data_IF_596061606883
#
_entry.id   IF_596061606883
#
_cell.length_a   1.000
_cell.length_b   1.000
_cell.length_c   1.000
_cell.angle_alpha   90.00
_cell.angle_beta   90.00
_cell.angle_gamma   90.00
#
_symmetry.space_group_name_H-M   'P 1'
#
loop_
_entity.id
_entity.type
_entity.pdbx_description
1 polymer ?
#
# COMPACT_ATOMS: atom_id res chain seq x y z
N UNK A 1 29.31 -9.27 5.44
CA UNK A 1 28.54 -8.62 4.46
C UNK A 1 27.15 -8.48 4.82
N UNK A 2 26.96 -7.68 5.39
CA UNK A 2 25.14 -6.93 5.72
C UNK A 2 24.86 -6.39 4.24
N UNK A 3 24.08 -6.90 3.53
CA UNK A 3 23.40 -6.15 2.55
C UNK A 3 22.13 -5.54 2.46
N UNK A 4 22.04 -4.15 3.03
CA UNK A 4 21.08 -3.11 3.72
C UNK A 4 20.35 -3.54 1.98
N UNK A 5 18.91 -4.57 2.63
CA UNK A 5 17.98 -4.30 1.40
C UNK A 5 17.50 -2.93 1.23
N UNK A 6 18.25 -2.29 0.09
CA UNK A 6 17.31 -1.26 -0.46
C UNK A 6 16.06 -1.17 -0.80
N UNK A 7 15.32 0.11 -0.32
CA UNK A 7 13.57 0.35 -0.56
C UNK A 7 13.67 0.09 -2.29
N UNK A 8 12.83 -0.62 -2.47
CA UNK A 8 12.42 -0.76 -3.92
C UNK A 8 11.67 0.82 -4.14
N UNK A 9 11.64 1.18 -5.45
CA UNK A 9 11.83 2.53 -5.92
C UNK A 9 10.33 2.63 -6.77
N UNK A 10 9.61 3.83 -6.61
CA UNK A 10 8.60 3.67 -7.51
C UNK A 10 8.60 3.05 -8.59
N UNK A 11 9.48 3.80 -9.43
CA UNK A 11 9.64 3.31 -10.68
C UNK A 11 10.05 1.88 -11.16
N UNK A 12 10.30 0.61 -10.00
CA UNK A 12 10.00 -0.60 -10.22
C UNK A 12 9.17 -1.38 -10.20
N UNK A 13 7.76 -0.35 -9.43
CA UNK A 13 6.36 -0.48 -9.12
C UNK A 13 5.57 -0.75 -11.06
N UNK A 14 6.23 0.73 -11.22
CA UNK A 14 5.37 0.92 -12.27
C UNK A 14 5.46 -0.23 -13.95
N UNK A 15 6.04 -1.20 -14.09
CA UNK A 15 6.48 -1.84 -14.80
C UNK A 15 5.28 -3.48 -14.67
N UNK A 16 5.06 -3.52 -13.52
CA UNK A 16 4.27 -4.31 -13.05
C UNK A 16 2.94 -4.09 -12.99
N UNK A 17 1.73 -4.91 -13.31
CA UNK A 17 0.56 -4.84 -12.66
C UNK A 17 0.38 -5.14 -11.05
N UNK A 18 -0.24 -4.25 -10.69
CA UNK A 18 -1.06 -4.08 -9.55
C UNK A 18 -1.91 -5.43 -9.04
N UNK A 19 -1.53 -6.44 -8.36
CA UNK A 19 -2.49 -7.52 -7.84
C UNK A 19 -3.83 -7.18 -7.47
N UNK A 20 -3.95 -6.05 -6.47
CA UNK A 20 -5.59 -5.22 -6.32
C UNK A 20 -5.35 -3.99 -6.78
N UNK A 21 -6.42 -3.43 -7.31
CA UNK A 21 -6.57 -1.90 -7.23
C UNK A 21 -7.70 -1.57 -6.66
N UNK A 22 -7.77 -0.69 -5.66
CA UNK A 22 -9.09 -0.64 -4.65
C UNK A 22 -9.01 0.74 -5.12
N UNK A 23 -10.29 1.41 -5.91
CA UNK A 23 -10.95 2.35 -5.85
C UNK A 23 -11.46 2.80 -4.31
N UNK A 24 -10.90 3.84 -3.89
CA UNK A 24 -11.47 4.75 -2.20
C UNK A 24 -12.43 5.63 -2.69
N UNK A 25 -13.33 5.38 -2.05
CA UNK A 25 -14.65 6.57 -1.97
C UNK A 25 -14.13 7.37 -1.18
N UNK A 26 -14.50 8.22 -1.72
CA UNK A 26 -13.86 10.33 -1.12
C UNK A 26 -14.02 10.35 0.48
N UNK A 27 -15.53 9.46 1.03
CA UNK A 27 -15.76 9.79 2.20
C UNK A 27 -14.98 8.91 3.20
N UNK A 28 -14.58 7.54 2.37
CA UNK A 28 -13.81 7.01 3.27
C UNK A 28 -12.86 6.80 3.82
N UNK A 29 -12.30 6.35 4.94
CA UNK A 29 -11.02 6.53 5.78
C UNK A 29 -9.85 5.68 5.29
N UNK A 30 -8.13 5.84 5.03
CA UNK A 30 -7.51 5.03 4.41
C UNK A 30 -7.46 3.69 5.11
N UNK A 31 -7.95 3.46 6.32
CA UNK A 31 -7.96 2.63 7.46
C UNK A 31 -8.47 1.78 6.56
N UNK A 32 -9.13 1.29 6.28
CA UNK A 32 -11.10 1.13 6.08
C UNK A 32 -10.50 0.73 4.33
N UNK A 33 -9.92 1.28 3.34
CA UNK A 33 -9.51 1.09 2.29
C UNK A 33 -8.07 0.16 2.26
N UNK A 34 -7.17 0.75 2.40
CA UNK A 34 -5.99 -0.41 2.88
C UNK A 34 -6.81 -1.91 3.51
N UNK A 35 -7.14 -2.03 4.42
CA UNK A 35 -7.93 -3.14 5.02
C UNK A 35 -9.01 -3.63 3.82
N UNK A 36 -9.93 -3.03 3.33
CA UNK A 36 -10.69 -3.54 2.18
C UNK A 36 -9.71 -4.07 0.65
N UNK A 37 -8.49 -3.59 0.26
CA UNK A 37 -7.79 -3.66 -0.75
C UNK A 37 -7.19 -5.07 -0.47
N UNK A 38 -6.63 -5.46 0.75
CA UNK A 38 -5.99 -6.38 1.17
C UNK A 38 -7.06 -8.05 1.40
N UNK A 39 -8.45 -7.67 1.67
CA UNK A 39 -9.35 -8.82 1.78
C UNK A 39 -9.65 -8.77 0.59
N UNK A 40 -9.44 -7.70 -0.10
CA UNK A 40 -10.23 -8.62 -1.78
C UNK A 40 -9.38 -9.32 -2.86
N UNK A 41 -10.05 -10.07 -3.57
CA UNK A 41 -9.31 -11.34 -4.41
C UNK A 41 -8.41 -10.13 -5.19
N UNK A 42 -7.39 -10.89 -5.67
CA UNK A 42 -6.67 -12.35 -5.28
C UNK A 42 -6.03 -12.68 -4.44
N UNK A 43 -6.02 -10.89 -3.33
CA UNK A 43 -5.30 -11.48 -1.95
C UNK A 43 -5.41 -12.14 -0.85
N UNK A 44 -7.24 -11.67 -0.76
CA UNK A 44 -8.04 -12.44 0.30
C UNK A 44 -6.50 -12.98 1.51
N UNK A 45 -6.44 -11.79 1.70
CA UNK A 45 -5.52 -12.11 3.10
C UNK A 45 -6.06 -12.23 4.28
N UNK A 46 -6.15 -13.24 5.01
CA UNK A 46 -6.71 -13.03 6.31
C UNK A 46 -5.97 -12.28 7.27
N UNK A 47 -6.57 -11.32 7.85
CA UNK A 47 -6.21 -9.60 8.64
C UNK A 47 -6.57 -10.16 10.15
N UNK A 48 -7.18 -10.99 10.97
CA UNK A 48 -7.82 -11.83 11.91
C UNK A 48 -6.66 -12.22 12.84
N UNK A 49 -5.40 -12.09 12.42
CA UNK A 49 -4.57 -12.65 12.93
C UNK A 49 -2.86 -12.01 12.58
N UNK A 50 -3.26 -10.89 11.76
CA UNK A 50 -2.16 -9.85 11.37
C UNK A 50 -1.31 -8.69 12.24
N UNK A 51 -0.69 -8.21 12.34
CA UNK A 51 -0.44 -7.01 13.56
C UNK A 51 -1.24 -6.30 12.53
N UNK A 52 -2.09 -4.89 13.62
CA UNK A 52 -2.42 -4.05 12.82
C UNK A 52 -1.96 -2.67 12.17
N UNK A 53 -2.55 -2.40 11.07
CA UNK A 53 -2.22 -1.45 10.43
C UNK A 53 -1.28 -0.12 10.75
N UNK A 54 -1.79 0.25 11.94
CA UNK A 54 -0.74 1.34 12.60
C UNK A 54 0.61 1.16 13.02
N UNK A 55 0.64 -0.19 13.17
CA UNK A 55 1.88 -0.30 13.19
C UNK A 55 3.05 -0.60 12.27
N UNK A 56 2.67 -0.79 10.93
CA UNK A 56 2.78 -0.25 9.61
C UNK A 56 3.38 1.23 8.96
N UNK A 57 1.99 1.73 9.67
CA UNK A 57 2.34 3.07 8.48
C UNK A 57 1.23 3.91 9.82
N UNK A 58 2.08 5.27 9.73
CA UNK A 58 0.95 6.22 10.39
C UNK A 58 0.22 6.80 10.07
N UNK A 59 -1.44 6.45 10.38
CA UNK A 59 -2.23 6.80 9.89
C UNK A 59 -2.83 7.95 9.87
N UNK A 60 -2.31 9.24 11.00
CA UNK A 60 -2.40 10.74 11.01
C UNK A 60 -1.93 11.38 10.16
N UNK A 61 -0.18 10.78 10.08
CA UNK A 61 0.50 11.55 9.28
C UNK A 61 -0.13 11.06 7.89
N UNK A 62 -0.77 9.56 7.32
CA UNK A 62 -1.13 9.64 5.74
C UNK A 62 -2.30 10.76 5.63
N UNK A 63 -3.25 10.87 6.56
CA UNK A 63 -4.19 12.03 6.41
C UNK A 63 -3.57 13.26 6.20
N UNK A 64 -3.09 13.74 6.97
CA UNK A 64 -2.05 14.83 7.17
C UNK A 64 -1.75 14.81 5.65
N UNK A 65 -1.02 14.12 5.19
CA UNK A 65 -0.22 13.86 4.11
C UNK A 65 -0.84 14.28 2.64
N UNK A 66 -1.95 13.33 2.87
CA UNK A 66 -3.04 13.79 1.97
C UNK A 66 -3.97 15.08 1.74
N UNK A 67 -4.08 15.44 2.68
CA UNK A 67 -4.96 16.60 3.36
C UNK A 67 -4.07 17.63 2.82
N UNK A 68 -2.80 18.05 3.04
CA UNK A 68 -1.81 18.99 2.51
C UNK A 68 -1.65 19.09 0.95
N UNK A 69 -1.55 17.78 0.77
CA UNK A 69 -0.92 17.25 -0.83
C UNK A 69 -1.94 17.84 -1.98
N UNK A 70 -1.71 17.60 -3.03
CA UNK A 70 -2.28 18.30 -4.35
C UNK A 70 -2.59 16.30 -5.06
N UNK A 71 -3.43 16.56 -5.77
CA UNK A 71 -4.12 14.88 -6.29
C UNK A 71 -3.04 14.13 -6.93
N UNK A 72 -1.31 15.00 -6.93
CA UNK A 72 -0.28 14.03 -7.75
C UNK A 72 0.70 13.33 -6.78
N UNK A 73 -0.26 13.57 -5.40
CA UNK A 73 1.59 12.42 -4.32
C UNK A 73 0.84 11.17 -4.55
N UNK A 74 1.73 10.47 -4.30
CA UNK A 74 1.68 8.98 -4.47
C UNK A 74 2.83 8.57 -3.19
N UNK A 75 1.98 7.32 -2.39
CA UNK A 75 2.98 7.39 -1.29
C UNK A 75 2.89 5.72 -1.47
N UNK A 76 4.77 4.93 -1.31
CA UNK A 76 5.04 3.88 -1.48
C UNK A 76 5.71 3.09 -0.31
N UNK A 77 5.06 2.33 0.32
CA UNK A 77 5.56 1.58 1.19
C UNK A 77 5.28 0.25 1.55
N UNK A 78 5.62 -1.02 2.12
CA UNK A 78 5.78 -2.05 2.21
C UNK A 78 4.39 -2.45 3.82
N UNK A 79 3.06 -2.90 3.40
CA UNK A 79 2.40 -3.36 4.24
C UNK A 79 2.31 -5.34 4.30
N UNK A 80 2.49 -5.47 5.20
CA UNK A 80 2.34 -7.20 5.89
C UNK A 80 2.85 -7.96 4.36
N UNK A 81 3.94 -7.50 4.01
CA UNK A 81 5.29 -8.31 3.19
C UNK A 81 4.57 -7.77 1.65
N UNK A 82 3.99 -6.80 0.91
CA UNK A 82 3.78 -6.58 0.06
C UNK A 82 4.05 -5.17 -0.54
N UNK A 83 4.39 -4.72 -1.32
CA UNK A 83 4.47 -3.34 -1.80
C UNK A 83 3.24 -3.19 -2.04
N UNK A 84 3.04 -1.79 -1.69
CA UNK A 84 1.62 -0.90 -1.28
C UNK A 84 1.93 0.74 -2.40
N UNK A 85 1.21 1.03 -3.20
CA UNK A 85 1.49 2.39 -3.74
C UNK A 85 -0.80 3.12 -3.46
N UNK A 86 -0.56 3.97 -2.42
CA UNK A 86 -1.76 4.80 -2.03
C UNK A 86 -1.50 6.25 -2.64
N UNK A 87 -2.13 6.59 -2.93
CA UNK A 87 -2.75 7.34 -3.51
C UNK A 87 -4.23 8.27 -3.22
N UNK A 88 -4.36 9.25 -3.43
CA UNK A 88 -6.10 10.09 -2.98
C UNK A 88 -6.98 9.38 -3.39
N UNK A 89 -7.43 8.75 -4.69
CA UNK A 89 -8.19 8.10 -5.42
C UNK A 89 -8.26 6.60 -4.90
N UNK A 90 -7.21 6.28 -5.18
CA UNK A 90 -6.68 4.46 -4.97
C UNK A 90 -5.45 4.09 -4.43
N UNK A 91 -5.90 2.88 -4.21
CA UNK A 91 -4.69 1.86 -3.57
C UNK A 91 -4.61 0.71 -4.19
N UNK A 92 -3.01 0.27 -4.87
CA UNK A 92 -2.34 -0.45 -5.32
C UNK A 92 -1.73 -1.08 -4.47
N UNK A 93 -1.97 -2.30 -4.64
CA UNK A 93 -1.03 -3.91 -3.90
C UNK A 93 -0.51 -4.78 -4.91
N UNK A 94 0.55 -4.81 -5.01
CA UNK A 94 1.78 -5.64 -5.58
C UNK A 94 2.06 -6.70 -5.03
N UNK A 95 2.41 -7.85 -5.76
CA UNK A 95 3.10 -9.46 -5.81
C UNK A 95 4.19 -8.74 -4.97
N UNK A 96 4.28 -9.91 -3.70
CA UNK A 96 5.44 -10.12 -3.03
C UNK A 96 7.08 -10.47 -3.59
N UNK A 97 6.27 -11.14 -4.57
CA UNK A 97 7.39 -12.53 -5.23
C UNK A 97 7.68 -11.64 -6.41
N UNK A 98 7.27 -10.77 -7.04
CA UNK A 98 7.67 -10.50 -8.01
C UNK A 98 9.20 -9.62 -8.24
N UNK A 99 9.63 -9.33 -7.39
CA UNK A 99 11.09 -8.83 -7.36
C UNK A 99 12.13 -9.25 -6.67
N UNK A 100 12.03 -10.47 -6.95
CA UNK A 100 13.08 -11.52 -6.70
C UNK A 100 13.65 -12.06 -8.54
N UNK A 101 14.02 -11.76 -9.50
CA UNK A 101 14.95 -12.11 -10.42
C UNK A 101 16.00 -11.47 -10.74
#
# INVERSE_FOLDING_TARGET
MSTTKRGTTMAELTDSAPVVTYARDGDENFVDAIVSAFATTPLDVDLSGRDPLYEWIDLDALDALFESARDDVALSTIIWGHPVVITVDDIEVYDADETAE
#
